data_IF_363615393443
#
_entry.id   IF_363615393443
#
_cell.length_a   1.000
_cell.length_b   1.000
_cell.length_c   1.000
_cell.angle_alpha   90.00
_cell.angle_beta   90.00
_cell.angle_gamma   90.00
#
_symmetry.space_group_name_H-M   'P 1'
#
loop_
_entity.id
_entity.type
_entity.pdbx_description
1 polymer ?
#
# COMPACT_ATOMS: atom_id res chain seq x y z
N UNK A 1 6.17 5.06 -11.45
CA UNK A 1 4.82 5.51 -10.44
C UNK A 1 5.59 5.11 -9.59
N UNK A 2 5.45 6.16 -8.59
CA UNK A 2 6.06 5.98 -7.12
C UNK A 2 4.67 5.96 -6.45
N UNK A 3 4.80 4.60 -5.36
CA UNK A 3 3.78 4.44 -4.18
C UNK A 3 4.73 4.91 -2.80
N UNK A 4 4.04 5.57 -2.29
CA UNK A 4 4.14 6.59 -0.77
C UNK A 4 3.38 5.45 -0.14
N UNK A 5 3.92 4.52 0.80
CA UNK A 5 2.69 3.94 2.22
C UNK A 5 3.43 4.49 3.31
N UNK A 6 2.61 5.27 3.82
CA UNK A 6 2.81 5.09 5.67
C UNK A 6 1.58 4.81 6.36
N UNK A 7 3.04 4.42 7.85
CA UNK A 7 1.98 3.81 8.42
C UNK A 7 2.26 4.56 9.74
N UNK A 8 1.47 4.83 10.81
CA UNK A 8 1.51 5.22 12.03
C UNK A 8 0.70 4.97 13.61
N UNK A 9 0.83 5.15 14.44
CA UNK A 9 -0.22 4.51 15.55
C UNK A 9 -0.71 6.14 15.75
N UNK A 10 -1.93 5.98 15.57
CA UNK A 10 -2.89 7.71 15.91
C UNK A 10 -2.92 8.08 17.71
N UNK A 11 -2.80 8.71 18.05
CA UNK A 11 -3.64 9.29 19.15
C UNK A 11 -4.50 10.16 19.53
N UNK A 12 -4.25 11.08 18.51
CA UNK A 12 -5.56 11.75 18.21
C UNK A 12 -6.44 11.30 16.98
N UNK A 13 -7.90 10.77 17.09
CA UNK A 13 -8.17 10.01 16.24
C UNK A 13 -9.22 11.62 15.28
N UNK A 14 -9.45 11.90 15.97
CA UNK A 14 -10.47 13.30 15.53
C UNK A 14 -10.01 14.68 14.54
N UNK A 15 -8.62 14.66 14.91
CA UNK A 15 -7.23 15.17 14.58
C UNK A 15 -6.86 15.10 13.79
N UNK A 16 -6.45 13.37 13.69
CA UNK A 16 -6.00 12.85 12.42
C UNK A 16 -6.68 13.03 11.15
N UNK A 17 -7.93 12.47 11.27
CA UNK A 17 -9.23 12.68 10.69
C UNK A 17 -9.16 14.06 9.86
N UNK A 18 -9.24 15.13 10.36
CA UNK A 18 -9.54 16.24 10.39
C UNK A 18 -8.00 17.02 9.16
N UNK A 19 -7.06 15.84 10.08
CA UNK A 19 -5.40 16.46 8.79
C UNK A 19 -5.73 15.94 7.48
N UNK A 20 -6.11 14.55 7.01
CA UNK A 20 -6.20 13.75 6.57
C UNK A 20 -7.11 14.45 5.31
N UNK A 21 -8.08 14.99 5.76
CA UNK A 21 -9.37 15.74 5.06
C UNK A 21 -8.52 16.53 4.32
N UNK A 22 -7.22 17.47 4.98
CA UNK A 22 -7.15 18.50 4.63
C UNK A 22 -5.89 18.14 2.61
N UNK A 23 -5.65 16.97 2.55
CA UNK A 23 -5.14 16.29 1.94
C UNK A 23 -5.99 16.46 0.44
N UNK A 24 -6.93 16.72 0.30
CA UNK A 24 -7.84 16.95 -0.93
C UNK A 24 -7.33 17.99 -1.92
N UNK A 25 -6.50 19.52 -1.08
CA UNK A 25 -6.01 20.27 -1.60
C UNK A 25 -4.64 19.68 -2.64
N UNK A 26 -3.89 18.45 -2.38
CA UNK A 26 -3.67 17.91 -3.39
C UNK A 26 -4.00 17.53 -4.59
N UNK A 27 -5.17 17.76 -4.98
CA UNK A 27 -5.77 17.61 -6.39
C UNK A 27 -4.92 18.78 -6.95
N UNK A 28 -5.14 18.39 -8.46
CA UNK A 28 -3.95 19.30 -9.19
C UNK A 28 -2.59 19.49 -9.03
N UNK A 29 -1.95 19.05 -7.78
CA UNK A 29 -0.46 18.89 -7.55
C UNK A 29 0.23 17.96 -8.72
N UNK A 30 1.47 18.58 -9.64
CA UNK A 30 1.99 18.32 -10.45
C UNK A 30 2.82 16.55 -9.97
N UNK A 31 2.13 16.12 -10.98
CA UNK A 31 2.80 14.44 -10.86
C UNK A 31 2.11 13.56 -9.42
N UNK A 32 0.68 14.24 -8.45
CA UNK A 32 0.20 13.73 -7.78
C UNK A 32 -0.93 12.77 -8.63
N UNK A 33 -1.39 11.74 -8.54
CA UNK A 33 -2.06 10.98 -9.24
C UNK A 33 -3.09 9.74 -8.07
N UNK A 34 -2.93 10.13 -7.11
CA UNK A 34 -4.08 10.40 -5.69
C UNK A 34 -3.64 9.74 -4.56
N UNK A 35 -4.79 9.67 -3.57
CA UNK A 35 -4.18 9.23 -1.82
C UNK A 35 -5.51 8.32 -1.86
N UNK A 36 -5.70 7.63 -0.98
CA UNK A 36 -6.23 7.01 -0.14
C UNK A 36 -5.69 6.44 1.19
N UNK A 37 -6.66 5.74 2.07
CA UNK A 37 -5.66 5.62 3.25
C UNK A 37 -6.96 4.78 4.25
N UNK A 38 -6.65 4.52 5.52
CA UNK A 38 -7.99 3.98 6.25
C UNK A 38 -7.40 3.40 7.83
N UNK A 39 -7.96 2.90 8.52
CA UNK A 39 -7.32 2.09 9.54
C UNK A 39 -7.06 0.67 9.45
N UNK A 40 -6.31 -0.03 10.17
CA UNK A 40 -6.01 -1.49 10.13
C UNK A 40 -6.99 -2.28 11.06
N UNK A 41 -7.48 -3.76 10.36
CA UNK A 41 -8.42 -4.48 10.94
C UNK A 41 -8.08 -4.76 12.33
N UNK A 42 -6.79 -4.93 12.27
CA UNK A 42 -6.45 -5.61 13.51
C UNK A 42 -5.65 -5.12 14.68
N UNK A 43 -5.16 -3.70 14.06
CA UNK A 43 -4.65 -3.08 14.94
C UNK A 43 -5.84 -1.33 15.13
N UNK A 44 -6.95 -1.17 15.94
CA UNK A 44 -8.06 -0.50 15.64
C UNK A 44 -7.31 1.30 15.53
N UNK A 45 -6.00 1.62 16.15
CA UNK A 45 -5.00 2.65 16.46
C UNK A 45 -4.00 3.03 15.47
N UNK A 46 -3.89 1.92 14.09
CA UNK A 46 -2.72 2.01 13.21
C UNK A 46 -3.51 2.65 12.01
N UNK A 47 -3.46 3.74 11.23
CA UNK A 47 -3.62 4.56 10.39
C UNK A 47 -2.53 3.92 9.16
N UNK A 48 -2.80 3.40 8.19
CA UNK A 48 -2.30 3.61 6.49
C UNK A 48 -2.69 4.72 5.54
N UNK A 49 -1.89 5.25 5.43
CA UNK A 49 -1.88 5.95 4.16
C UNK A 49 -1.10 5.49 2.86
N UNK A 50 -1.92 5.93 1.43
CA UNK A 50 -1.31 5.58 0.50
C UNK A 50 -0.96 6.22 -0.84
N UNK A 51 -0.30 7.00 -0.95
CA UNK A 51 0.23 7.94 -1.92
C UNK A 51 0.66 7.41 -3.50
N UNK A 52 0.21 7.80 -4.00
CA UNK A 52 0.54 7.79 -5.95
C UNK A 52 1.39 9.19 -6.55
N UNK A 53 1.81 8.94 -7.07
CA UNK A 53 3.04 10.10 -7.95
C UNK A 53 3.48 9.48 -9.30
N UNK A 54 3.85 10.57 -10.01
CA UNK A 54 4.16 9.91 -11.47
C UNK A 54 5.54 8.84 -11.52
N UNK A 55 6.33 9.79 -10.77
CA UNK A 55 7.57 9.54 -10.47
C UNK A 55 8.16 10.01 -9.28
N UNK A 56 9.57 9.57 -8.98
CA UNK A 56 10.11 10.30 -7.41
C UNK A 56 10.37 11.04 -7.65
N UNK A 57 11.03 12.49 -8.75
CA UNK A 57 11.21 13.57 -9.50
C UNK A 57 9.89 14.57 -9.21
N UNK A 58 9.36 14.21 -9.39
CA UNK A 58 7.39 14.95 -8.65
C UNK A 58 7.55 14.77 -7.38
N UNK A 59 7.68 13.56 -6.43
CA UNK A 59 7.50 14.03 -5.52
C UNK A 59 8.37 14.70 -4.37
N UNK A 60 9.73 14.35 -4.63
CA UNK A 60 10.87 14.81 -4.31
C UNK A 60 10.92 16.54 -4.36
N UNK A 61 10.27 16.77 -5.69
CA UNK A 61 9.72 18.36 -6.06
C UNK A 61 8.74 18.76 -4.96
N UNK A 62 8.03 17.83 -4.45
CA UNK A 62 6.93 18.20 -3.53
C UNK A 62 7.35 18.43 -2.42
N UNK A 63 7.62 17.43 -1.85
CA UNK A 63 8.87 17.28 -0.67
C UNK A 63 9.71 18.17 -0.32
N UNK A 64 10.21 18.65 -1.36
CA UNK A 64 11.21 20.10 -1.10
C UNK A 64 10.33 21.22 -0.47
N UNK A 65 9.01 21.53 -0.93
CA UNK A 65 8.23 22.98 -0.66
C UNK A 65 7.14 22.46 0.40
N UNK A 66 6.84 20.92 0.99
CA UNK A 66 5.88 20.45 1.19
C UNK A 66 5.53 21.35 2.97
N UNK A 67 7.09 21.65 3.81
CA UNK A 67 6.87 22.48 4.60
C UNK A 67 6.39 22.92 4.93
N UNK A 68 5.52 24.24 3.88
CA UNK A 68 4.42 25.28 4.03
C UNK A 68 3.00 24.69 3.48
N UNK A 69 2.82 23.61 3.66
CA UNK A 69 2.13 22.98 3.02
C UNK A 69 0.64 22.77 4.11
N UNK A 70 -0.78 22.96 4.05
CA UNK A 70 -1.43 23.35 5.31
C UNK A 70 -2.12 21.72 5.28
N UNK A 71 -1.64 21.21 4.37
CA UNK A 71 -1.79 19.48 4.67
C UNK A 71 -0.67 18.59 5.76
N UNK A 72 0.22 19.33 5.54
CA UNK A 72 1.40 18.80 6.64
C UNK A 72 0.96 18.81 8.30
N UNK A 73 0.08 19.61 8.65
CA UNK A 73 -0.15 19.97 10.50
C UNK A 73 -1.33 18.96 10.76
N UNK A 74 -0.34 18.15 11.13
CA UNK A 74 -0.94 17.11 11.80
C UNK A 74 -0.09 16.23 12.98
N UNK A 75 1.07 17.70 13.42
CA UNK A 75 2.05 17.06 14.09
C UNK A 75 1.44 16.92 15.57
N UNK A 76 1.46 15.94 16.59
CA UNK A 76 1.00 15.64 17.89
C UNK A 76 -0.43 14.57 18.08
N UNK A 77 -0.68 14.52 16.40
CA UNK A 77 -1.72 13.60 16.32
C UNK A 77 -1.70 12.27 16.05
N UNK A 78 -0.11 11.49 16.07
CA UNK A 78 0.29 10.29 15.71
C UNK A 78 1.53 10.23 16.42
N UNK A 79 1.88 8.70 15.94
CA UNK A 79 3.22 8.75 17.12
C UNK A 79 3.67 7.10 15.71
N UNK A 80 4.90 6.59 16.35
CA UNK A 80 5.62 6.21 15.38
C UNK A 80 5.52 6.19 13.95
N UNK A 81 5.88 7.12 13.19
CA UNK A 81 5.35 6.81 11.64
C UNK A 81 6.70 6.27 10.78
N UNK A 82 6.20 5.67 9.69
CA UNK A 82 7.16 4.63 8.93
C UNK A 82 6.58 5.38 7.70
N UNK A 83 7.26 5.62 7.14
CA UNK A 83 7.22 5.98 5.62
C UNK A 83 7.95 5.65 4.68
N UNK A 84 7.49 5.05 3.85
CA UNK A 84 8.34 3.71 2.27
C UNK A 84 7.95 4.53 1.33
N UNK A 85 8.78 4.10 0.19
CA UNK A 85 8.75 4.44 -1.02
C UNK A 85 8.96 3.54 -1.73
N UNK A 86 8.11 3.04 -2.99
CA UNK A 86 8.48 1.42 -3.83
C UNK A 86 8.10 2.25 -5.17
N UNK A 87 8.86 2.03 -5.90
CA UNK A 87 8.90 1.99 -7.56
C UNK A 87 7.87 0.60 -8.44
N UNK A 88 6.95 1.48 -8.71
CA UNK A 88 5.97 0.72 -9.01
C UNK A 88 6.93 -0.23 -10.35
N UNK A 89 7.07 -1.71 -10.30
CA UNK A 89 7.44 -3.13 -11.09
C UNK A 89 6.53 -3.28 -11.92
N UNK A 90 5.38 -3.86 -11.33
CA UNK A 90 4.38 -3.85 -12.48
C UNK A 90 2.85 -4.32 -11.45
N UNK A 91 1.75 -4.41 -12.26
CA UNK A 91 0.55 -4.70 -11.87
C UNK A 91 0.27 -6.33 -11.31
N UNK A 92 -0.79 -5.65 -10.27
CA UNK A 92 -0.85 -7.25 -9.60
C UNK A 92 -1.81 -7.99 -10.33
N UNK A 93 -2.54 -6.93 -10.82
CA UNK A 93 -4.07 -6.92 -11.95
C UNK A 93 -3.83 -5.97 -12.79
N UNK A 94 -3.56 -6.23 -14.19
CA UNK A 94 -3.53 -5.09 -15.30
C UNK A 94 -4.50 -4.32 -15.21
N UNK A 95 -3.84 -3.24 -15.41
CA UNK A 95 -4.61 -1.17 -15.83
C UNK A 95 -4.98 -1.18 -14.07
N UNK A 96 -3.56 -1.31 -13.70
CA UNK A 96 -3.61 -0.56 -12.03
C UNK A 96 -3.61 0.88 -12.48
N UNK A 97 -4.50 2.08 -11.27
CA UNK A 97 -4.78 3.10 -11.52
C UNK A 97 -5.05 3.43 -10.30
N UNK A 98 -4.74 4.48 -9.38
CA UNK A 98 -5.01 4.73 -7.46
C UNK A 98 -6.06 5.37 -7.61
N UNK A 99 -7.32 4.61 -7.95
CA UNK A 99 -8.95 4.55 -7.93
C UNK A 99 -9.01 3.81 -6.59
N UNK A 100 -9.65 4.05 -5.56
CA UNK A 100 -9.84 3.45 -4.07
C UNK A 100 -11.65 2.99 -3.99
N UNK A 101 -12.10 4.08 -5.17
CA UNK A 101 -13.52 4.11 -5.00
C UNK A 101 -14.99 2.91 -4.73
N UNK A 102 -13.73 2.10 -5.66
CA UNK A 102 -14.69 0.77 -5.73
C UNK A 102 -13.97 -0.93 -4.92
N UNK A 103 -13.26 -0.62 -3.88
CA UNK A 103 -12.84 -1.21 -3.18
C UNK A 103 -13.03 -0.41 -1.05
N UNK A 104 -13.36 -1.61 -0.41
CA UNK A 104 -13.67 -1.52 0.62
C UNK A 104 -12.21 -1.71 1.60
N UNK A 105 -11.57 -2.40 1.33
CA UNK A 105 -10.05 -2.96 2.20
C UNK A 105 -9.13 -2.97 0.76
N UNK A 106 -7.48 -2.70 1.63
CA UNK A 106 -6.70 -2.56 1.12
C UNK A 106 -5.90 -3.70 1.73
N UNK A 107 -5.36 -4.40 1.45
CA UNK A 107 -3.98 -5.18 1.71
C UNK A 107 -2.41 -4.77 1.47
N UNK A 108 -1.78 -4.61 2.76
CA UNK A 108 -0.77 -4.58 2.44
C UNK A 108 0.26 -5.93 3.13
N UNK A 109 1.33 -6.04 2.11
CA UNK A 109 2.28 -6.50 2.00
C UNK A 109 3.40 -6.26 1.99
N UNK A 110 4.25 -6.07 2.91
CA UNK A 110 5.91 -5.57 2.66
C UNK A 110 6.97 -6.64 3.03
N UNK A 111 7.18 -6.99 2.32
CA UNK A 111 8.89 -8.27 2.20
C UNK A 111 9.69 -7.89 2.32
N UNK A 112 10.65 -7.99 3.22
CA UNK A 112 12.24 -7.75 3.28
C UNK A 112 12.56 -8.76 2.46
N UNK A 113 13.66 -9.08 1.20
CA UNK A 113 14.25 -10.65 0.36
C UNK A 113 15.37 -10.73 0.48
N UNK A 114 16.02 -12.22 1.18
CA UNK A 114 17.08 -12.00 0.68
C UNK A 114 17.63 -11.66 -0.45
N UNK A 115 19.21 -10.89 -0.60
CA UNK A 115 19.86 -10.59 -1.75
C UNK A 115 20.00 -11.76 -3.03
N UNK A 116 20.21 -12.68 -2.73
CA UNK A 116 20.55 -14.34 -3.94
C UNK A 116 19.48 -14.57 -4.41
N UNK A 117 17.88 -13.60 -3.40
CA UNK A 117 16.43 -14.21 -3.72
C UNK A 117 15.86 -13.30 -4.16
N UNK A 118 16.00 -12.33 -4.65
CA UNK A 118 15.25 -10.85 -4.93
C UNK A 118 14.59 -11.35 -6.30
N UNK A 119 15.62 -11.81 -7.39
CA UNK A 119 14.92 -12.36 -8.78
C UNK A 119 14.28 -13.19 -8.77
N UNK A 120 14.12 -14.45 -8.05
CA UNK A 120 13.40 -15.31 -7.39
C UNK A 120 12.05 -15.42 -7.24
N UNK A 121 12.30 -14.13 -5.75
CA UNK A 121 10.48 -13.70 -5.29
C UNK A 121 9.76 -12.66 -6.24
N UNK A 122 10.57 -12.02 -7.45
CA UNK A 122 10.09 -10.99 -8.47
C UNK A 122 9.33 -12.46 -9.15
N UNK A 123 9.88 -13.41 -9.80
CA UNK A 123 9.70 -14.15 -10.79
C UNK A 123 8.32 -15.13 -10.25
N UNK A 124 8.33 -15.38 -8.76
CA UNK A 124 7.06 -15.98 -8.35
C UNK A 124 6.10 -15.37 -7.92
N UNK A 125 5.90 -13.98 -8.09
CA UNK A 125 5.02 -13.03 -7.79
C UNK A 125 4.43 -12.77 -9.05
N UNK A 126 5.08 -12.90 -10.18
CA UNK A 126 4.29 -12.53 -11.26
C UNK A 126 3.53 -14.13 -11.75
N UNK A 127 4.53 -15.14 -11.43
CA UNK A 127 3.70 -16.55 -11.78
C UNK A 127 2.94 -17.37 -11.02
N UNK A 128 3.14 -16.98 -9.20
CA UNK A 128 1.59 -17.91 -8.59
C UNK A 128 1.15 -16.67 -8.08
N UNK A 129 2.26 -15.70 -7.24
CA UNK A 129 1.26 -14.93 -6.12
C UNK A 129 0.09 -13.98 -7.30
N UNK A 130 0.53 -12.85 -8.08
CA UNK A 130 -0.77 -12.28 -8.64
C UNK A 130 -1.21 -13.31 -9.71
N UNK A 131 -1.37 -14.09 -10.73
CA UNK A 131 -2.38 -14.78 -11.07
C UNK A 131 -3.20 -15.23 -9.99
N UNK A 132 -3.10 -15.80 -8.72
CA UNK A 132 -3.72 -16.51 -7.90
C UNK A 132 -4.97 -15.41 -7.01
N UNK A 133 -4.34 -13.74 -6.73
CA UNK A 133 -4.83 -12.95 -6.66
C UNK A 133 -6.23 -12.30 -7.82
N UNK A 134 -5.07 -11.82 -9.07
CA UNK A 134 -5.85 -11.38 -10.33
C UNK A 134 -7.63 -12.46 -10.06
N UNK A 135 -7.02 -13.58 -10.15
CA UNK A 135 -8.28 -14.80 -10.60
C UNK A 135 -9.30 -14.68 -9.26
N UNK A 136 -8.82 -14.20 -7.98
CA UNK A 136 -9.90 -14.11 -6.75
C UNK A 136 -11.35 -13.22 -6.78
N UNK A 137 -12.48 -13.74 -6.89
CA UNK A 137 -13.67 -12.72 -6.35
C UNK A 137 -13.32 -11.64 -5.30
N UNK A 138 -13.64 -10.19 -6.04
CA UNK A 138 -13.49 -9.26 -5.21
C UNK A 138 -12.12 -8.47 -5.27
N UNK A 139 -11.44 -9.02 -6.08
CA UNK A 139 -9.94 -8.41 -6.68
C UNK A 139 -10.07 -7.36 -7.34
N UNK A 140 -10.24 -6.07 -6.86
CA UNK A 140 -10.29 -4.77 -7.88
C UNK A 140 -9.24 -4.67 -8.35
N UNK A 141 -7.76 -4.23 -8.44
CA UNK A 141 -6.71 -3.63 -8.52
C UNK A 141 -5.65 -4.13 -7.95
N UNK A 142 -4.62 -4.08 -8.15
CA UNK A 142 -3.39 -4.08 -7.26
C UNK A 142 -2.19 -3.72 -7.87
N UNK A 143 -0.96 -3.71 -7.30
CA UNK A 143 0.26 -3.03 -7.51
C UNK A 143 1.41 -3.63 -6.85
N UNK A 144 2.69 -3.99 -7.79
CA UNK A 144 3.83 -4.56 -6.94
C UNK A 144 4.65 -3.55 -7.03
N UNK A 145 5.29 -3.32 -5.87
CA UNK A 145 6.42 -1.92 -6.33
C UNK A 145 7.54 -2.63 -5.16
N UNK A 146 9.13 -1.94 -5.53
CA UNK A 146 10.75 -2.04 -5.31
C UNK A 146 11.05 -1.19 -4.28
N UNK A 147 11.58 -0.84 -3.00
CA UNK A 147 12.76 -0.27 -2.61
C UNK A 147 13.81 -0.59 -2.73
N UNK A 148 14.83 0.78 -2.46
CA UNK A 148 16.24 -0.26 -1.85
C UNK A 148 16.28 -1.18 -0.88
N UNK A 149 17.41 -2.13 -0.60
CA UNK A 149 17.89 -3.05 -0.22
C UNK A 149 16.57 -4.57 -0.23
N UNK A 150 16.58 -4.67 -1.84
CA UNK A 150 15.30 -6.03 -1.58
C UNK A 150 13.52 -5.73 -1.04
N UNK A 151 13.34 -4.20 -0.62
CA UNK A 151 12.27 -4.38 -0.38
C UNK A 151 10.86 -4.46 -1.16
N UNK A 152 9.92 -5.02 -0.97
CA UNK A 152 9.27 -5.20 -2.06
C UNK A 152 7.46 -5.09 -1.15
N UNK A 153 6.72 -4.16 -2.12
CA UNK A 153 5.42 -3.94 -1.62
C UNK A 153 4.14 -4.54 -2.62
N UNK A 154 3.49 -5.58 -1.76
CA UNK A 154 2.32 -5.63 -2.91
C UNK A 154 0.83 -4.72 -1.93
N UNK A 155 0.36 -4.02 -2.25
CA UNK A 155 -0.53 -3.58 -2.44
C UNK A 155 -2.27 -4.01 -3.45
N UNK A 156 -2.95 -4.48 -2.79
CA UNK A 156 -4.05 -5.24 -3.53
C UNK A 156 -5.50 -4.67 -2.90
N UNK A 157 -6.30 -4.34 -3.95
CA UNK A 157 -7.78 -3.86 -3.18
C UNK A 157 -8.68 -4.82 -3.46
N UNK A 158 -9.45 -4.49 -3.01
CA UNK A 158 -10.38 -5.66 -2.76
C UNK A 158 -12.06 -4.81 -2.26
N UNK A 159 -12.68 -5.62 -3.19
CA UNK A 159 -14.49 -5.26 -2.58
C UNK A 159 -14.95 -5.38 -1.39
N UNK A 160 -14.50 -6.00 -0.72
CA UNK A 160 -15.14 -6.61 0.62
C UNK A 160 -13.49 -7.68 1.62
N UNK A 161 -13.68 -7.62 2.35
CA UNK A 161 -13.14 -8.27 3.44
C UNK A 161 -13.42 -9.67 3.52
N UNK A 162 -14.68 -9.90 3.17
CA UNK A 162 -15.09 -11.07 3.40
C UNK A 162 -14.68 -12.15 1.82
N UNK A 163 -15.17 -11.36 0.66
CA UNK A 163 -14.29 -11.60 -0.63
C UNK A 163 -12.63 -12.13 -0.31
N UNK A 164 -11.96 -10.69 -0.06
CA UNK A 164 -10.63 -11.11 0.76
C UNK A 164 -10.54 -12.48 1.57
N UNK A 165 -11.39 -12.67 2.41
CA UNK A 165 -11.13 -13.65 2.75
C UNK A 165 -11.55 -15.31 2.28
N UNK A 166 -11.68 -15.08 1.04
CA UNK A 166 -11.61 -16.67 0.35
C UNK A 166 -10.29 -17.14 -0.17
N UNK A 167 -9.88 -15.75 -0.39
CA UNK A 167 -8.23 -16.39 -0.75
C UNK A 167 -7.31 -17.04 0.15
N UNK A 168 -7.69 -16.93 1.95
CA UNK A 168 -6.72 -16.73 2.92
C UNK A 168 -6.14 -18.18 3.56
N UNK A 169 -6.47 -19.29 3.46
CA UNK A 169 -6.14 -19.68 4.50
C UNK A 169 -5.45 -21.23 3.64
N UNK A 170 -5.86 -22.23 2.77
CA UNK A 170 -5.18 -23.23 2.45
C UNK A 170 -4.71 -22.80 1.22
N UNK A 171 -5.34 -21.89 0.47
CA UNK A 171 -4.81 -21.63 -1.01
C UNK A 171 -3.04 -20.78 -0.66
N UNK A 172 -3.58 -19.93 0.66
CA UNK A 172 -2.16 -19.26 0.92
C UNK A 172 -0.84 -20.09 1.19
N UNK A 173 -1.01 -20.52 2.27
CA UNK A 173 0.04 -22.10 2.08
C UNK A 173 0.67 -22.63 0.85
N UNK A 174 -0.23 -23.01 0.30
CA UNK A 174 0.17 -23.93 -0.84
C UNK A 174 0.70 -22.91 -2.42
N UNK A 175 0.34 -21.88 -2.09
CA UNK A 175 0.87 -20.52 -3.01
C UNK A 175 2.66 -20.31 -2.71
N UNK A 176 2.38 -20.15 -1.08
CA UNK A 176 3.50 -20.08 -0.47
C UNK A 176 4.51 -21.34 -0.66
N UNK A 177 4.56 -22.22 -0.69
CA UNK A 177 4.81 -23.60 -0.58
C UNK A 177 5.75 -23.62 -2.37
N UNK A 178 4.91 -23.32 -3.38
CA UNK A 178 5.13 -23.01 -5.05
C UNK A 178 5.93 -22.16 -4.99
N UNK A 179 5.64 -21.07 -4.78
CA UNK A 179 6.90 -19.68 -4.71
C UNK A 179 7.76 -19.83 -3.86
N UNK A 180 8.38 -20.64 -3.14
CA UNK A 180 9.49 -20.97 -1.72
C UNK A 180 9.07 -19.83 -1.30
N UNK A 181 8.53 -18.38 -0.89
CA UNK A 181 7.92 -17.85 -0.12
C UNK A 181 9.25 -18.19 1.08
N UNK A 182 8.99 -18.93 1.83
CA UNK A 182 9.81 -19.13 3.36
C UNK A 182 11.14 -19.08 2.93
N UNK A 183 12.27 -19.32 1.68
CA UNK A 183 13.15 -19.21 1.49
C UNK A 183 13.66 -17.81 0.75
N UNK A 184 12.97 -17.89 0.18
CA UNK A 184 12.97 -16.19 -0.23
C UNK A 184 13.03 -15.09 0.81
N UNK A 185 12.08 -14.68 1.56
CA UNK A 185 11.57 -13.91 2.42
C UNK A 185 12.13 -13.66 3.60
N UNK A 186 12.69 -12.85 4.19
CA UNK A 186 13.72 -12.81 4.88
C UNK A 186 12.48 -11.94 6.39
N UNK A 187 11.38 -11.20 6.00
CA UNK A 187 10.85 -10.96 7.03
C UNK A 187 9.37 -10.36 5.87
N UNK A 188 8.39 -10.35 6.55
CA UNK A 188 7.17 -10.56 6.07
C UNK A 188 6.61 -9.82 7.08
N UNK A 189 5.79 -8.53 6.55
CA UNK A 189 5.32 -7.89 7.09
C UNK A 189 3.64 -6.67 6.60
N UNK A 190 2.61 -6.74 6.87
CA UNK A 190 1.58 -5.99 6.75
C UNK A 190 0.23 -5.77 7.06
N UNK A 191 -0.87 -5.47 6.77
CA UNK A 191 -2.20 -5.57 7.50
C UNK A 191 -3.10 -5.55 6.03
N UNK A 192 -4.66 -5.12 6.73
CA UNK A 192 -5.85 -4.97 6.26
C UNK A 192 -6.24 -3.55 6.18
N UNK A 193 -6.62 -3.34 5.70
CA UNK A 193 -6.96 -1.80 5.61
C UNK A 193 -8.00 -1.66 5.51
N UNK A 194 -9.04 -1.77 6.86
CA UNK A 194 -10.06 -0.85 5.87
C UNK A 194 -9.93 0.40 5.15
N UNK A 195 -10.86 0.90 4.11
CA UNK A 195 -10.81 2.49 3.56
C UNK A 195 -11.37 3.21 4.07
N UNK A 196 -11.15 4.56 4.72
CA UNK A 196 -12.13 5.38 4.98
C UNK A 196 -12.16 6.40 4.14
N UNK A 197 -13.72 6.49 3.33
CA UNK A 197 -13.86 6.90 1.85
C UNK A 197 -13.46 8.61 1.89
N UNK A 198 -13.56 9.09 3.11
CA UNK A 198 -13.27 11.05 3.11
C UNK A 198 -11.44 10.67 3.40
N UNK A 199 -10.73 9.90 3.00
CA UNK A 199 -9.49 9.72 2.43
C UNK A 199 -8.70 9.63 1.38
N UNK A 200 -10.25 9.63 0.63
CA UNK A 200 -9.81 9.49 -0.74
C UNK A 200 -9.31 10.51 -1.75
N UNK A 201 -8.73 11.10 -2.36
CA UNK A 201 -8.38 11.94 -2.89
C UNK A 201 -8.57 11.85 -4.37
#
# INVERSE_FOLDING_TARGET
MLVKWIRCSVVDRQGFEQGQRKWAGLRGEPGFKGQSGGWSRTRPEVAHVFAFWENRVFYDSFMARAQDHPATGQAGTFRDMQVMLFERRFDVKTGFEPEFTEADVVRVAHSSVHEDRAEHFVLMQKQVWNPAMAGSPGMVRGVFGEAPGNEFLVLSMWKSSAERGKYRAEGARRLAARAQTDTDVAALTGDVVQLEPSWTV
#
